data_IF_152842801419
#
_entry.id   IF_152842801419
#
_cell.length_a   1.000
_cell.length_b   1.000
_cell.length_c   1.000
_cell.angle_alpha   90.00
_cell.angle_beta   90.00
_cell.angle_gamma   90.00
#
_symmetry.space_group_name_H-M   'P 1'
#
loop_
_entity.id
_entity.type
_entity.pdbx_description
1 polymer ?
#
# COMPACT_ATOMS: atom_id res chain seq x y z
N UNK A 1 -52.91 40.26 20.04
CA UNK A 1 -52.31 39.61 18.77
C UNK A 1 -51.35 39.81 18.40
N UNK A 2 -50.76 38.48 17.78
CA UNK A 2 -49.72 38.01 18.07
C UNK A 2 -47.79 38.31 18.38
N UNK A 3 -48.40 37.36 19.93
CA UNK A 3 -46.85 37.14 20.66
C UNK A 3 -47.35 36.23 21.67
N UNK A 4 -46.60 34.87 21.80
CA UNK A 4 -46.87 34.16 22.56
C UNK A 4 -47.42 33.04 22.20
N UNK A 5 -47.90 32.37 21.25
CA UNK A 5 -48.12 30.86 20.85
C UNK A 5 -47.36 29.91 19.49
N UNK A 6 -46.42 29.53 20.24
CA UNK A 6 -45.49 28.35 19.78
C UNK A 6 -44.48 28.16 20.77
N UNK A 7 -44.13 28.09 22.00
CA UNK A 7 -43.66 27.67 22.79
C UNK A 7 -44.52 27.18 24.44
N UNK A 8 -45.25 26.07 24.41
CA UNK A 8 -46.18 25.06 25.19
C UNK A 8 -47.05 24.04 24.79
N UNK A 9 -46.12 23.06 24.04
CA UNK A 9 -46.83 22.00 24.36
C UNK A 9 -45.82 20.79 24.44
N UNK A 10 -45.90 20.28 26.45
CA UNK A 10 -45.03 19.96 26.73
C UNK A 10 -45.80 18.47 27.32
N UNK A 11 -45.37 17.72 26.88
CA UNK A 11 -45.40 16.18 27.79
C UNK A 11 -47.33 15.61 27.48
N UNK A 12 -47.20 14.02 26.84
CA UNK A 12 -47.40 13.07 27.81
C UNK A 12 -47.96 11.57 26.88
N UNK A 13 -47.25 10.62 27.24
CA UNK A 13 -47.25 9.26 26.61
C UNK A 13 -46.61 8.89 25.38
N UNK A 14 -45.52 8.13 24.89
CA UNK A 14 -46.11 6.64 25.55
C UNK A 14 -44.27 6.17 25.36
N UNK A 15 -43.50 5.77 26.53
CA UNK A 15 -42.91 5.27 27.25
C UNK A 15 -44.05 3.37 27.46
N UNK A 16 -43.67 2.58 26.68
CA UNK A 16 -43.35 1.28 27.29
C UNK A 16 -43.80 0.27 26.40
N UNK A 17 -42.65 -0.77 26.44
CA UNK A 17 -42.76 -1.86 26.21
C UNK A 17 -41.83 -2.92 24.20
N UNK A 18 -41.31 -3.52 24.58
CA UNK A 18 -41.15 -5.04 24.15
C UNK A 18 -41.63 -5.25 23.13
N UNK A 19 -40.79 -5.24 22.24
CA UNK A 19 -40.96 -6.98 21.61
C UNK A 19 -39.43 -7.41 20.66
N UNK A 20 -38.85 -8.19 20.97
CA UNK A 20 -37.41 -8.54 20.51
C UNK A 20 -37.90 -8.69 18.86
N UNK A 21 -36.93 -8.64 18.24
CA UNK A 21 -37.28 -8.74 16.75
C UNK A 21 -36.31 -8.98 15.83
N UNK A 22 -35.05 -9.83 16.64
CA UNK A 22 -33.85 -9.79 15.96
C UNK A 22 -34.37 -11.05 14.48
N UNK A 23 -34.33 -10.04 13.28
CA UNK A 23 -34.58 -11.29 11.96
C UNK A 23 -33.24 -11.31 11.76
N UNK A 24 -33.32 -12.48 11.76
CA UNK A 24 -32.29 -13.55 10.69
C UNK A 24 -31.40 -13.12 9.88
N UNK A 25 -29.57 -12.90 10.81
CA UNK A 25 -28.83 -12.95 9.53
C UNK A 25 -28.68 -14.53 8.78
N UNK A 26 -28.00 -14.44 7.17
CA UNK A 26 -28.36 -15.51 6.49
C UNK A 26 -26.96 -16.39 7.22
N UNK A 27 -27.13 -17.86 7.94
CA UNK A 27 -26.34 -18.64 8.21
C UNK A 27 -25.56 -19.36 7.10
N UNK A 28 -24.56 -18.48 6.84
CA UNK A 28 -23.44 -19.15 5.62
C UNK A 28 -22.78 -20.13 6.42
N UNK A 29 -23.38 -21.27 5.79
CA UNK A 29 -22.93 -22.76 6.31
C UNK A 29 -21.21 -22.67 6.41
N UNK A 30 -20.27 -22.33 6.87
CA UNK A 30 -18.81 -22.12 6.62
C UNK A 30 -18.74 -24.07 6.77
N UNK A 31 -18.51 -24.62 5.91
CA UNK A 31 -17.97 -25.85 5.81
C UNK A 31 -16.39 -25.93 5.90
N UNK A 32 -16.26 -26.55 6.89
CA UNK A 32 -14.82 -26.55 7.57
C UNK A 32 -13.95 -27.66 6.48
N UNK A 33 -13.50 -27.12 5.53
CA UNK A 33 -12.19 -27.95 4.84
C UNK A 33 -11.83 -29.02 5.28
N UNK A 34 -11.93 -30.38 5.13
CA UNK A 34 -10.93 -31.28 6.39
C UNK A 34 -9.53 -30.84 6.03
N UNK A 35 -8.72 -30.31 6.82
CA UNK A 35 -7.23 -30.50 6.89
C UNK A 35 -6.59 -31.61 7.54
N UNK A 36 -6.09 -32.24 6.31
CA UNK A 36 -5.57 -33.51 5.93
C UNK A 36 -3.89 -33.19 6.08
N UNK A 37 -3.09 -32.79 6.83
CA UNK A 37 -1.84 -32.73 6.74
C UNK A 37 -1.12 -33.69 6.15
N UNK A 38 -1.08 -34.17 4.73
CA UNK A 38 0.30 -35.13 4.22
C UNK A 38 1.78 -34.74 4.64
N UNK A 39 2.38 -35.35 5.35
CA UNK A 39 3.79 -35.06 5.36
C UNK A 39 4.77 -34.78 3.94
N UNK A 40 5.54 -33.88 4.12
CA UNK A 40 6.71 -33.95 3.70
C UNK A 40 7.42 -35.08 2.65
N UNK A 41 7.43 -34.72 1.53
CA UNK A 41 8.73 -34.87 0.98
C UNK A 41 9.52 -33.69 0.03
N UNK A 42 10.49 -32.98 0.18
CA UNK A 42 11.14 -31.75 0.21
C UNK A 42 11.99 -32.35 -1.50
N UNK A 43 11.76 -31.82 -2.38
CA UNK A 43 12.50 -32.50 -3.54
C UNK A 43 13.89 -31.59 -3.13
N UNK A 44 15.17 -32.90 -3.18
CA UNK A 44 16.30 -32.30 -3.14
C UNK A 44 17.08 -31.98 -4.26
N UNK A 45 16.93 -30.67 -3.85
CA UNK A 45 17.63 -30.01 -5.10
C UNK A 45 18.51 -29.97 -5.13
N UNK A 46 19.71 -31.32 -6.25
CA UNK A 46 20.82 -31.77 -6.65
C UNK A 46 21.74 -29.86 -7.04
N UNK A 47 22.51 -29.61 -6.51
CA UNK A 47 23.15 -28.63 -6.96
C UNK A 47 23.72 -28.61 -8.22
N UNK A 48 22.97 -27.73 -9.64
CA UNK A 48 23.65 -27.47 -10.37
C UNK A 48 24.83 -26.33 -10.62
N UNK A 49 25.68 -26.65 -10.75
CA UNK A 49 26.96 -25.50 -10.39
C UNK A 49 26.56 -25.03 -11.96
N UNK A 50 26.18 -23.79 -11.77
CA UNK A 50 25.87 -22.55 -13.22
C UNK A 50 27.27 -21.89 -12.90
N UNK A 51 28.33 -21.34 -13.59
CA UNK A 51 29.35 -20.89 -13.73
C UNK A 51 29.09 -19.14 -13.22
N UNK A 52 29.99 -19.23 -12.32
CA UNK A 52 29.84 -17.42 -12.00
C UNK A 52 30.34 -16.95 -13.08
N UNK A 53 29.43 -16.02 -13.43
CA UNK A 53 29.82 -14.92 -14.81
C UNK A 53 30.14 -14.05 -13.91
N UNK A 54 31.12 -13.92 -13.84
CA UNK A 54 32.01 -12.61 -13.60
C UNK A 54 31.40 -11.18 -14.35
N UNK A 55 30.23 -10.99 -13.90
CA UNK A 55 29.96 -9.46 -13.84
C UNK A 55 30.84 -8.47 -12.95
N UNK A 56 32.22 -7.87 -13.76
CA UNK A 56 32.89 -6.71 -13.58
C UNK A 56 32.31 -5.70 -12.75
N UNK A 57 32.66 -5.04 -11.49
CA UNK A 57 31.65 -4.15 -11.01
C UNK A 57 32.00 -3.25 -12.09
N UNK A 58 30.57 -2.54 -13.48
CA UNK A 58 30.76 -1.06 -13.67
C UNK A 58 30.53 -0.42 -12.61
N UNK A 59 31.50 0.26 -12.49
CA UNK A 59 30.76 1.55 -11.37
C UNK A 59 29.88 2.34 -11.98
N UNK A 60 29.29 2.47 -10.92
CA UNK A 60 27.99 3.42 -11.37
C UNK A 60 29.11 4.83 -10.97
N UNK A 61 28.29 5.77 -11.48
CA UNK A 61 28.54 7.20 -11.23
C UNK A 61 28.27 7.51 -9.66
N UNK A 62 29.36 7.72 -9.26
CA UNK A 62 29.76 9.03 -7.80
C UNK A 62 27.88 9.41 -7.85
N UNK A 63 27.32 9.04 -7.37
CA UNK A 63 25.91 10.04 -7.32
C UNK A 63 26.29 10.69 -5.73
N UNK A 64 27.40 11.18 -5.27
CA UNK A 64 27.65 11.44 -4.18
C UNK A 64 26.90 13.45 -3.76
N UNK A 65 26.06 13.40 -4.46
CA UNK A 65 25.51 14.70 -4.15
C UNK A 65 24.04 14.08 -4.37
N UNK A 66 22.95 12.98 -4.05
CA UNK A 66 22.08 12.47 -3.96
C UNK A 66 21.49 12.08 -3.02
N UNK A 67 20.34 12.96 -2.12
CA UNK A 67 19.94 12.62 -0.83
C UNK A 67 19.16 11.26 -0.38
N UNK A 68 19.85 10.38 -1.32
CA UNK A 68 19.54 8.98 -1.19
C UNK A 68 19.77 7.62 -1.61
N UNK A 69 20.04 6.20 -1.33
CA UNK A 69 20.12 5.01 -1.51
C UNK A 69 19.42 4.80 -2.99
N UNK A 70 20.15 4.81 -4.59
CA UNK A 70 18.95 3.89 -5.48
C UNK A 70 18.83 2.58 -5.51
N UNK A 71 19.63 1.82 -4.62
CA UNK A 71 20.24 0.11 -4.74
C UNK A 71 18.63 -0.09 -3.68
N UNK A 72 18.87 0.94 -2.29
CA UNK A 72 17.95 0.38 -1.33
C UNK A 72 16.24 1.28 -2.17
N UNK A 73 16.07 1.79 -2.25
CA UNK A 73 14.95 2.73 -3.32
C UNK A 73 14.23 1.59 -4.25
N UNK A 74 15.18 1.36 -4.69
CA UNK A 74 14.44 0.03 -5.66
C UNK A 74 13.57 -1.16 -5.37
N UNK A 75 14.48 -1.56 -3.66
CA UNK A 75 14.14 -2.84 -2.89
C UNK A 75 12.53 -1.90 -2.26
N UNK A 76 12.35 -0.64 -1.62
CA UNK A 76 11.22 -0.37 -0.98
C UNK A 76 10.07 -0.36 -1.75
N UNK A 77 10.38 0.44 -3.10
CA UNK A 77 9.56 0.34 -4.00
C UNK A 77 8.72 -0.84 -4.91
N UNK A 78 9.41 -2.14 -4.27
CA UNK A 78 8.77 -3.26 -4.79
C UNK A 78 8.12 -3.91 -3.60
N UNK A 79 8.78 -3.57 -2.03
CA UNK A 79 8.14 -4.24 -1.25
C UNK A 79 6.77 -3.59 -1.03
N UNK A 80 7.21 -2.36 -0.62
CA UNK A 80 5.96 -1.55 -0.26
C UNK A 80 4.50 -1.01 -1.48
N UNK A 81 4.68 -2.45 -2.17
CA UNK A 81 4.07 -2.37 -3.40
C UNK A 81 3.50 -1.53 -4.48
N UNK A 82 4.30 -0.16 -4.71
CA UNK A 82 4.27 0.48 -5.86
C UNK A 82 4.33 -0.15 -7.05
N UNK A 83 5.13 -1.10 -7.28
CA UNK A 83 5.45 -1.87 -8.21
C UNK A 83 4.08 -2.44 -8.94
N UNK A 84 2.83 -2.71 -8.22
CA UNK A 84 1.79 -2.92 -8.61
C UNK A 84 1.02 -2.52 -9.83
N UNK A 85 1.20 -1.11 -9.31
CA UNK A 85 0.37 -0.12 -10.10
C UNK A 85 1.12 0.55 -10.87
N UNK A 86 2.52 0.89 -10.82
CA UNK A 86 3.40 2.02 -11.35
C UNK A 86 4.47 0.67 -12.34
N UNK A 87 4.17 -0.68 -12.30
CA UNK A 87 5.13 -1.56 -12.93
C UNK A 87 6.51 -2.17 -12.14
N UNK A 88 6.90 -3.11 -12.33
CA UNK A 88 8.44 -3.43 -11.51
C UNK A 88 9.50 -2.21 -12.19
N UNK A 89 9.52 -1.96 -13.04
CA UNK A 89 10.66 -0.76 -13.47
C UNK A 89 9.81 1.00 -13.65
N UNK A 90 8.91 1.19 -12.65
CA UNK A 90 8.62 1.90 -12.51
C UNK A 90 7.50 3.03 -14.45
N UNK A 91 7.46 1.68 -14.83
CA UNK A 91 7.02 2.37 -16.52
C UNK A 91 5.52 2.56 -16.61
N UNK A 92 4.64 2.28 -15.78
CA UNK A 92 3.38 2.39 -15.42
C UNK A 92 2.41 1.28 -15.53
N UNK A 93 1.14 1.52 -15.91
CA UNK A 93 0.57 -0.01 -15.82
C UNK A 93 -1.29 0.78 -15.36
N UNK A 94 -1.28 -0.17 -14.17
CA UNK A 94 -2.35 0.59 -13.47
C UNK A 94 -2.55 1.75 -12.86
N UNK A 95 -1.28 2.31 -12.32
CA UNK A 95 -0.75 3.91 -12.37
C UNK A 95 0.48 4.30 -13.17
N UNK A 96 0.11 5.97 -13.00
CA UNK A 96 1.24 6.13 -14.47
C UNK A 96 2.69 6.28 -14.30
N UNK A 97 3.55 6.31 -15.39
CA UNK A 97 4.54 6.14 -15.53
C UNK A 97 5.64 7.26 -14.96
N UNK A 98 6.54 6.64 -14.12
CA UNK A 98 7.28 7.52 -13.14
C UNK A 98 9.07 7.79 -13.72
N UNK A 99 9.53 5.90 -14.27
CA UNK A 99 10.38 6.40 -14.28
C UNK A 99 10.95 7.35 -15.77
N UNK A 100 11.60 7.88 -15.95
CA UNK A 100 12.40 8.80 -17.15
C UNK A 100 11.28 10.07 -16.71
N UNK A 101 10.90 10.59 -15.61
CA UNK A 101 10.63 11.52 -15.79
C UNK A 101 11.37 13.22 -15.09
N UNK A 102 12.54 12.46 -14.28
CA UNK A 102 12.71 13.80 -12.88
C UNK A 102 12.18 14.04 -12.48
N UNK A 103 11.56 13.37 -11.43
CA UNK A 103 11.03 13.64 -10.48
C UNK A 103 11.04 14.01 -9.28
N UNK A 104 10.91 16.01 -9.01
CA UNK A 104 11.48 16.48 -7.58
C UNK A 104 10.90 15.69 -6.36
N UNK A 105 11.49 15.53 -5.67
CA UNK A 105 11.56 14.92 -4.39
C UNK A 105 9.83 15.46 -3.12
N UNK A 106 9.80 16.79 -3.27
CA UNK A 106 8.67 17.45 -2.53
C UNK A 106 7.16 16.77 -2.90
N UNK A 107 7.54 16.91 -5.11
CA UNK A 107 6.67 16.21 -5.26
C UNK A 107 5.56 14.78 -5.31
N UNK A 108 6.79 13.90 -5.09
CA UNK A 108 6.90 12.41 -4.77
C UNK A 108 6.43 12.17 -3.40
N UNK A 109 6.89 13.07 -2.22
CA UNK A 109 6.36 13.33 -0.93
C UNK A 109 5.25 13.76 -0.79
N UNK A 110 4.60 15.12 -1.74
CA UNK A 110 2.97 15.18 -1.61
C UNK A 110 2.17 13.94 -2.10
N UNK A 111 2.47 13.18 -3.53
CA UNK A 111 2.14 12.28 -3.24
C UNK A 111 1.93 10.96 -2.76
N UNK A 112 2.76 10.23 -2.43
CA UNK A 112 2.87 9.23 -1.54
C UNK A 112 2.14 9.90 0.19
N UNK A 113 1.77 10.98 0.36
CA UNK A 113 0.86 11.12 1.51
C UNK A 113 -0.40 11.21 1.38
N UNK A 114 -0.76 11.89 -0.05
CA UNK A 114 -2.07 12.15 -0.56
C UNK A 114 -2.79 11.10 -0.82
N UNK A 115 -1.89 10.03 -1.38
CA UNK A 115 -3.04 8.92 -2.62
C UNK A 115 -3.92 9.34 -3.35
N UNK A 116 -3.46 10.55 -4.68
CA UNK A 116 -4.39 10.69 -5.39
C UNK A 116 -4.72 9.64 -6.43
N UNK A 117 -6.07 9.61 -7.08
CA UNK A 117 -6.49 9.06 -8.09
C UNK A 117 -6.63 7.44 -7.84
N UNK A 118 -6.49 6.84 -6.56
CA UNK A 118 -6.64 5.42 -6.23
C UNK A 118 -5.48 4.90 -5.44
N UNK A 119 -4.24 5.93 -5.58
CA UNK A 119 -3.23 4.95 -5.11
C UNK A 119 -3.43 5.17 -3.68
N UNK A 120 -2.81 4.51 -2.45
CA UNK A 120 -3.28 4.25 -1.16
C UNK A 120 -1.99 5.92 -0.69
N UNK A 121 -2.79 6.23 -0.01
CA UNK A 121 -1.79 7.27 0.85
C UNK A 121 -0.74 6.05 1.99
N UNK A 122 0.43 7.10 2.03
CA UNK A 122 1.24 6.57 3.05
C UNK A 122 1.53 7.22 4.34
N UNK A 123 1.38 7.45 5.71
CA UNK A 123 2.02 8.04 6.38
C UNK A 123 3.56 7.89 6.55
N UNK A 124 3.94 8.89 7.07
CA UNK A 124 5.54 9.07 7.57
C UNK A 124 5.81 8.39 8.37
N UNK A 125 4.82 7.45 9.48
CA UNK A 125 5.22 6.37 9.93
C UNK A 125 5.16 5.19 9.24
N UNK A 126 4.63 4.99 7.99
CA UNK A 126 4.52 4.08 6.96
C UNK A 126 5.63 3.39 6.06
N UNK A 127 5.77 4.98 5.87
CA UNK A 127 7.01 5.07 4.98
C UNK A 127 7.87 6.24 4.97
N UNK A 128 8.73 6.11 5.44
CA UNK A 128 9.66 7.42 5.80
C UNK A 128 9.83 8.30 4.95
N UNK A 129 10.40 9.91 5.18
CA UNK A 129 10.29 10.75 4.47
C UNK A 129 11.96 10.38 3.83
N UNK A 130 13.00 9.85 4.41
CA UNK A 130 14.11 8.91 4.21
C UNK A 130 13.71 8.14 2.96
N UNK A 131 12.82 6.96 2.93
CA UNK A 131 12.93 6.07 2.54
C UNK A 131 12.10 7.03 1.19
N UNK A 132 11.29 7.60 1.12
CA UNK A 132 11.16 8.45 -0.22
C UNK A 132 12.18 8.91 -1.03
N UNK A 133 13.33 9.55 -0.51
CA UNK A 133 14.44 10.14 -0.88
C UNK A 133 15.34 8.87 -1.96
N UNK A 134 15.23 7.64 -0.70
CA UNK A 134 15.64 6.70 -1.90
C UNK A 134 15.17 6.00 -2.88
N UNK A 135 13.72 5.81 -2.97
CA UNK A 135 12.76 5.79 -3.87
C UNK A 135 12.85 6.87 -4.85
N UNK A 136 13.27 8.23 -5.17
CA UNK A 136 13.41 9.16 -5.61
C UNK A 136 14.46 8.65 -6.34
N UNK A 137 15.47 8.75 -5.64
CA UNK A 137 17.35 8.58 -5.89
C UNK A 137 17.33 7.08 -6.73
N UNK A 138 16.61 6.50 -6.62
CA UNK A 138 15.95 4.93 -7.73
C UNK A 138 15.86 5.67 -8.90
N UNK A 139 14.45 5.90 -9.12
CA UNK A 139 13.55 6.56 -10.06
C UNK A 139 14.36 7.57 -11.06
N UNK A 140 15.31 8.13 -10.39
CA UNK A 140 16.51 8.77 -11.40
C UNK A 140 17.36 8.45 -12.17
N UNK A 141 17.92 7.09 -11.55
CA UNK A 141 18.67 5.85 -12.42
C UNK A 141 17.91 5.29 -13.73
N UNK A 142 16.37 5.56 -13.59
CA UNK A 142 15.46 5.13 -14.90
C UNK A 142 15.22 5.93 -16.01
#
# INVERSE_FOLDING_TARGET
>A
MKRLLAVTLVLAFSVLLSACGSTAAPTATVVPAPATAAPTAAPTLAPTDAPAATAAPVAAPDTSDAEGDPAYGAELFARNGCSGCHGAQAGGGGGPALAGRGLDVEFVLEKVRAGPGGMPAFSSDTIFDSDVYDIVAWLSTL
#
